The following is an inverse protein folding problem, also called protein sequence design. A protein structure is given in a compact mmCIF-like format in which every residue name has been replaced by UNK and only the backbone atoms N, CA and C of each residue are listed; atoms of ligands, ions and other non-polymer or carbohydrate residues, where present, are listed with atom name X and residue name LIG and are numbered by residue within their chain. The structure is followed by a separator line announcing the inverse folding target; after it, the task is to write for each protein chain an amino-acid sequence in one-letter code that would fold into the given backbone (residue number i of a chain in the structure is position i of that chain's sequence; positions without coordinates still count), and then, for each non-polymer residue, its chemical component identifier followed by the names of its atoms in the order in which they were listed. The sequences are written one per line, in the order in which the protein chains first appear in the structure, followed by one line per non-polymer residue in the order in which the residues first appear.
data_IF_196485540272
#
_entry.id   IF_196485540272
#
_cell.length_a   1.000
_cell.length_b   1.000
_cell.length_c   1.000
_cell.angle_alpha   90.00
_cell.angle_beta   90.00
_cell.angle_gamma   90.00
#
_symmetry.space_group_name_H-M   'P 1'
#
loop_
_entity.id
_entity.type
_entity.pdbx_description
1 polymer ?
#
# COMPACT_ATOMS: atom_id res chain seq x y z
N UNK A 1 20.08 33.50 17.50
CA UNK A 1 18.77 33.48 16.52
C UNK A 1 19.25 32.86 15.37
N UNK A 2 18.56 31.33 15.36
CA UNK A 2 18.65 30.62 14.31
C UNK A 2 18.22 30.47 13.41
N UNK A 3 18.65 30.95 11.52
CA UNK A 3 17.39 31.32 10.78
C UNK A 3 17.15 29.89 9.73
N UNK A 4 17.32 29.03 10.15
CA UNK A 4 16.55 28.05 9.46
C UNK A 4 15.27 27.22 9.49
N UNK A 5 15.01 28.02 10.04
CA UNK A 5 13.19 27.42 10.51
C UNK A 5 11.84 28.02 9.42
N UNK A 6 12.31 28.91 8.95
CA UNK A 6 11.03 29.69 8.20
C UNK A 6 10.99 29.32 6.84
N UNK A 7 11.51 28.35 5.88
CA UNK A 7 11.30 27.76 4.85
C UNK A 7 10.73 26.21 4.82
N UNK A 8 11.02 25.24 5.67
CA UNK A 8 10.03 24.40 6.38
C UNK A 8 8.65 24.37 6.47
N UNK A 9 8.30 25.32 7.20
CA UNK A 9 7.09 26.05 7.36
C UNK A 9 6.12 26.56 6.52
N UNK A 10 6.97 27.50 5.41
CA UNK A 10 6.72 27.46 4.02
C UNK A 10 5.99 26.46 2.99
N UNK A 11 7.26 25.12 3.20
CA UNK A 11 6.51 23.92 2.47
C UNK A 11 5.86 23.05 2.51
N UNK A 12 5.77 22.71 4.53
CA UNK A 12 4.67 22.18 4.74
C UNK A 12 3.38 22.43 4.68
N UNK A 13 2.84 24.26 4.80
CA UNK A 13 1.74 24.86 4.41
C UNK A 13 0.93 25.27 3.34
N UNK A 14 2.17 24.63 1.98
CA UNK A 14 2.21 24.29 0.54
C UNK A 14 1.58 22.99 0.26
N UNK A 15 1.46 22.19 1.12
CA UNK A 15 1.27 20.72 1.12
C UNK A 15 0.00 20.33 0.88
N UNK A 16 -0.63 19.37 -0.23
CA UNK A 16 -1.89 19.28 0.18
C UNK A 16 -2.48 18.77 1.34
N UNK A 17 -3.43 18.34 2.07
CA UNK A 17 -4.00 17.64 2.68
C UNK A 17 -4.03 16.09 2.49
N UNK A 18 -4.22 15.16 3.25
CA UNK A 18 -3.72 13.88 3.10
C UNK A 18 -5.27 13.44 2.51
N UNK A 19 -6.90 13.73 2.95
CA UNK A 19 -7.66 14.07 2.18
C UNK A 19 -7.56 14.41 0.56
N UNK A 20 -7.21 15.70 0.63
CA UNK A 20 -7.09 16.05 -1.21
C UNK A 20 -6.36 15.55 -1.86
N UNK A 21 -5.33 14.43 -1.58
CA UNK A 21 -4.16 13.85 -1.91
C UNK A 21 -4.77 12.55 -2.01
N UNK A 22 -5.40 12.12 -1.49
CA UNK A 22 -6.21 10.72 -1.77
C UNK A 22 -7.83 11.04 -1.61
N UNK A 23 -8.30 11.37 -2.71
CA UNK A 23 -9.95 11.63 -2.86
C UNK A 23 -10.61 10.27 -2.36
N UNK A 24 -11.12 10.40 -1.35
CA UNK A 24 -12.05 9.09 -0.87
C UNK A 24 -13.01 8.49 -1.49
N UNK A 25 -13.04 8.55 -3.17
CA UNK A 25 -14.42 8.53 -3.92
C UNK A 25 -14.17 7.14 -4.41
N UNK A 26 -13.30 6.09 -3.85
CA UNK A 26 -13.84 4.46 -4.10
C UNK A 26 -13.54 4.01 -3.40
N UNK A 27 -14.37 2.83 -2.74
CA UNK A 27 -14.57 2.21 -1.49
C UNK A 27 -12.71 2.10 -0.68
N UNK A 28 -11.97 1.20 -2.41
CA UNK A 28 -10.10 1.20 -2.10
C UNK A 28 -9.89 2.77 -1.47
N UNK A 29 -10.09 3.87 -2.18
CA UNK A 29 -9.57 5.00 -1.21
C UNK A 29 -9.93 5.27 -0.22
N UNK A 30 -10.81 4.90 -0.15
CA UNK A 30 -11.51 5.20 1.73
C UNK A 30 -10.98 4.67 2.83
N UNK A 31 -10.81 3.33 2.65
CA UNK A 31 -10.25 2.49 3.38
C UNK A 31 -8.84 2.73 3.31
N UNK A 32 -8.07 3.07 2.22
CA UNK A 32 -6.58 3.47 2.31
C UNK A 32 -6.56 4.82 3.26
N UNK A 33 -7.18 5.82 2.76
CA UNK A 33 -7.13 7.13 3.26
C UNK A 33 -7.70 6.73 5.20
N UNK A 34 -8.27 6.15 5.69
CA UNK A 34 -8.67 5.89 6.51
C UNK A 34 -7.22 4.22 7.68
N UNK A 35 -6.50 4.02 6.71
CA UNK A 35 -5.76 3.50 6.83
C UNK A 35 -4.75 4.27 7.55
N UNK A 36 -4.66 5.06 6.54
CA UNK A 36 -3.12 6.06 6.87
C UNK A 36 -3.56 6.96 7.68
N UNK A 37 -4.88 7.69 8.07
CA UNK A 37 -5.03 8.65 9.15
C UNK A 37 -4.90 8.00 10.54
N UNK A 38 -4.62 6.64 10.65
CA UNK A 38 -4.46 5.82 12.06
C UNK A 38 -3.02 5.38 11.74
N UNK A 39 -2.23 5.59 11.11
CA UNK A 39 -0.66 5.28 10.80
C UNK A 39 -0.01 6.37 11.27
N UNK A 40 -0.77 7.89 10.33
CA UNK A 40 0.04 8.91 11.08
C UNK A 40 -0.44 9.80 11.95
N UNK A 41 -0.82 8.91 13.20
CA UNK A 41 -1.02 9.75 14.38
C UNK A 41 0.20 10.47 14.79
N UNK A 42 0.15 11.47 15.49
CA UNK A 42 1.13 11.79 15.93
C UNK A 42 1.45 11.21 17.31
N UNK A 43 1.14 11.00 18.35
CA UNK A 43 0.68 10.41 19.36
C UNK A 43 1.38 9.26 19.42
N UNK A 44 2.41 8.33 19.47
CA UNK A 44 2.94 7.01 19.41
C UNK A 44 1.96 5.90 19.90
N UNK A 45 1.51 6.46 21.29
CA UNK A 45 0.52 5.61 21.69
C UNK A 45 -1.06 5.84 21.67
N UNK A 46 -1.29 6.34 21.03
CA UNK A 46 -2.44 7.09 19.68
C UNK A 46 -2.48 6.04 18.70
N UNK A 47 -1.40 5.80 18.29
CA UNK A 47 -1.31 5.04 17.14
C UNK A 47 -1.31 3.79 16.71
N UNK A 48 -2.13 3.19 15.60
CA UNK A 48 -2.37 1.71 15.30
C UNK A 48 -1.11 0.88 15.33
N UNK A 49 -1.22 0.10 15.85
CA UNK A 49 -0.19 -1.08 15.89
C UNK A 49 0.16 -1.71 14.62
N UNK A 50 0.85 -2.28 14.48
CA UNK A 50 1.34 -2.98 13.33
C UNK A 50 0.11 -4.10 12.94
N UNK A 51 -0.01 -4.81 14.18
CA UNK A 51 -0.78 -6.19 14.46
C UNK A 51 -2.36 -5.81 13.47
N UNK A 52 -2.71 -4.62 14.10
CA UNK A 52 -4.28 -3.42 13.93
C UNK A 52 -4.27 -3.25 12.48
N UNK A 53 -2.97 -2.75 12.17
CA UNK A 53 -2.82 -2.02 10.79
C UNK A 53 -2.95 -3.76 9.68
N UNK A 54 -2.27 -4.73 9.82
CA UNK A 54 -2.82 -5.81 9.05
C UNK A 54 -3.86 -6.59 8.67
N UNK A 55 -4.71 -6.11 10.29
CA UNK A 55 -6.54 -6.66 10.28
C UNK A 55 -7.11 -5.74 9.74
N UNK A 56 -6.77 -4.17 8.95
CA UNK A 56 -7.80 -3.06 8.21
C UNK A 56 -8.44 -3.51 7.20
N UNK A 57 -9.75 -3.24 6.84
CA UNK A 57 -10.46 -3.71 5.37
C UNK A 57 -9.23 -3.42 4.22
N UNK A 58 -8.79 -2.42 4.40
CA UNK A 58 -7.68 -1.98 3.11
C UNK A 58 -7.21 -2.82 2.59
N UNK A 59 -6.34 -4.31 3.10
CA UNK A 59 -5.56 -5.30 2.96
C UNK A 59 -6.99 -6.28 2.81
N UNK A 60 -7.65 -6.54 2.80
CA UNK A 60 -8.45 -7.53 2.22
C UNK A 60 -9.05 -7.33 0.90
N UNK A 61 -8.83 -5.71 0.40
CA UNK A 61 -8.97 -5.53 -1.15
C UNK A 61 -8.07 -6.34 -1.88
N UNK A 62 -8.64 -7.05 -2.59
CA UNK A 62 -7.41 -8.27 -3.84
C UNK A 62 -7.23 -6.87 -4.46
N UNK A 63 -5.61 -6.08 -4.34
CA UNK A 63 -5.55 -5.48 -5.20
C UNK A 63 -4.93 -6.77 -6.18
N UNK A 64 -4.89 -6.75 -7.31
CA UNK A 64 -3.96 -7.12 -8.40
C UNK A 64 -2.58 -6.98 -8.97
N UNK A 65 -1.79 -6.75 -7.36
CA UNK A 65 -0.51 -5.93 -7.77
C UNK A 65 0.74 -6.45 -8.22
N UNK A 66 1.62 -5.93 -8.86
CA UNK A 66 2.52 -7.03 -9.82
C UNK A 66 3.55 -7.75 -9.15
N UNK A 67 3.62 -7.91 -8.03
CA UNK A 67 4.14 -8.85 -7.22
C UNK A 67 2.89 -10.09 -7.10
N UNK A 68 1.95 -9.86 -7.34
CA UNK A 68 0.85 -10.94 -7.32
C UNK A 68 1.00 -11.51 -8.65
N UNK A 69 0.93 -10.61 -9.66
CA UNK A 69 1.41 -11.28 -11.04
C UNK A 69 2.26 -12.10 -11.52
N UNK A 70 3.24 -11.23 -10.99
CA UNK A 70 5.05 -12.39 -11.17
C UNK A 70 4.76 -13.43 -10.39
N UNK A 71 4.07 -13.69 -9.25
CA UNK A 71 3.77 -14.88 -8.59
C UNK A 71 3.04 -15.91 -9.74
N UNK A 72 2.07 -15.26 -10.17
CA UNK A 72 1.05 -15.81 -11.43
C UNK A 72 2.00 -16.17 -12.32
N UNK A 73 2.72 -15.42 -12.70
CA UNK A 73 3.60 -15.52 -13.94
C UNK A 73 4.33 -16.54 -13.85
N UNK A 74 5.20 -17.02 -13.06
CA UNK A 74 5.96 -17.69 -12.08
C UNK A 74 5.56 -18.96 -12.11
N UNK A 75 4.16 -19.50 -11.64
CA UNK A 75 3.50 -20.46 -11.48
C UNK A 75 3.01 -21.09 -12.34
N UNK A 76 2.87 -20.58 -13.79
CA UNK A 76 2.22 -20.91 -15.06
C UNK A 76 3.21 -21.68 -15.55
N UNK A 77 4.49 -20.64 -16.24
CA UNK A 77 5.34 -21.04 -16.34
C UNK A 77 6.10 -22.63 -16.21
N UNK A 78 6.19 -22.74 -15.05
CA UNK A 78 6.71 -23.98 -13.92
C UNK A 78 5.68 -24.67 -14.34
N UNK A 79 4.83 -24.84 -14.94
CA UNK A 79 3.36 -25.81 -14.88
C UNK A 79 3.47 -26.07 -16.31
N UNK A 80 3.31 -25.26 -17.35
CA UNK A 80 3.81 -25.55 -19.11
C UNK A 80 5.12 -26.36 -19.11
N UNK A 81 6.42 -25.99 -18.19
CA UNK A 81 7.43 -26.55 -18.42
C UNK A 81 7.12 -28.20 -17.95
N UNK A 82 6.51 -28.26 -16.76
CA UNK A 82 5.90 -29.84 -16.16
C UNK A 82 5.30 -30.45 -17.04
N UNK A 83 4.71 -29.82 -18.26
CA UNK A 83 3.47 -30.72 -19.08
C UNK A 83 4.39 -30.80 -20.33
N UNK A 84 5.24 -30.22 -20.60
CA UNK A 84 6.00 -30.48 -21.97
C UNK A 84 6.80 -31.54 -21.87
N UNK A 85 7.66 -31.50 -20.49
CA UNK A 85 8.39 -32.99 -20.25
C UNK A 85 7.69 -34.22 -20.19
N UNK A 86 6.73 -34.33 -19.61
CA UNK A 86 5.27 -35.47 -19.48
C UNK A 86 5.19 -36.05 -21.03
N UNK A 87 4.90 -35.29 -21.72
CA UNK A 87 4.70 -35.38 -22.58
C UNK A 87 6.04 -35.74 -23.90
N UNK A 88 7.04 -35.33 -23.80
CA UNK A 88 7.86 -35.36 -24.53
C UNK A 88 8.61 -37.51 -24.23
N UNK A 89 8.41 -37.43 -22.84
CA UNK A 89 8.71 -39.00 -22.30
C UNK A 89 7.81 -39.80 -22.85
N UNK A 90 6.88 -39.99 -23.79
CA UNK A 90 6.19 -40.78 -24.22
C UNK A 90 5.92 -41.60 -25.81
#
# INVERSE_FOLDING_TARGET
MSKRRKHHRKYVRAMKQLHEFIPATTPFNKHFLDLLRRIFVYDPKSRITAKQALKHPWFKESIIDDGTEALRIGQQIRKDLAATTVSASK
#
